data_IF_322193738062
#
_entry.id   IF_322193738062
#
_cell.length_a   1.000
_cell.length_b   1.000
_cell.length_c   1.000
_cell.angle_alpha   90.00
_cell.angle_beta   90.00
_cell.angle_gamma   90.00
#
_symmetry.space_group_name_H-M   'P 1'
#
loop_
_entity.id
_entity.type
_entity.pdbx_description
1 polymer ?
#
# COMPACT_ATOMS: atom_id res chain seq x y z
N UNK A 1 15.65 7.71 -0.22
CA UNK A 1 14.28 7.62 0.26
C UNK A 1 14.02 6.42 1.29
N UNK A 2 13.21 6.72 1.49
CA UNK A 2 12.69 5.17 2.63
C UNK A 2 11.70 4.34 2.48
N UNK A 3 12.21 2.94 2.39
CA UNK A 3 11.19 2.00 1.94
C UNK A 3 10.74 1.23 3.32
N UNK A 4 9.44 1.34 3.92
CA UNK A 4 8.96 0.31 4.53
C UNK A 4 8.65 -0.88 4.31
N UNK A 5 9.32 -1.94 4.71
CA UNK A 5 9.18 -3.53 4.91
C UNK A 5 7.86 -3.68 5.84
N UNK A 6 6.89 -4.94 5.61
CA UNK A 6 5.83 -4.97 6.40
C UNK A 6 5.90 -5.82 7.38
N UNK A 7 6.19 -4.80 8.76
CA UNK A 7 6.76 -5.45 10.14
C UNK A 7 5.59 -5.00 10.75
N UNK A 8 5.16 -5.03 12.10
CA UNK A 8 4.55 -4.77 12.66
C UNK A 8 4.66 -3.57 13.86
N UNK A 9 6.09 -3.64 13.90
CA UNK A 9 6.95 -2.52 14.59
C UNK A 9 6.59 -1.02 13.97
N UNK A 10 6.53 -1.17 12.54
CA UNK A 10 6.68 -0.05 11.64
C UNK A 10 5.30 0.93 11.38
N UNK A 11 3.89 -0.43 11.74
CA UNK A 11 2.72 -0.23 11.60
C UNK A 11 2.19 0.77 12.94
N UNK A 12 2.82 0.31 14.01
CA UNK A 12 2.73 1.14 15.52
C UNK A 12 2.51 2.88 15.26
N UNK A 13 1.84 3.26 15.48
CA UNK A 13 1.26 4.64 15.08
C UNK A 13 2.56 5.52 15.47
N UNK A 14 3.12 5.00 16.93
CA UNK A 14 4.26 5.82 17.27
C UNK A 14 5.62 5.34 16.95
N UNK A 15 5.46 4.59 15.87
CA UNK A 15 6.97 4.39 14.72
C UNK A 15 6.58 5.16 13.98
N UNK A 16 5.10 5.27 13.24
CA UNK A 16 5.31 6.01 11.99
C UNK A 16 6.00 7.38 12.02
N UNK A 17 5.00 7.91 13.22
CA UNK A 17 5.40 9.31 13.82
C UNK A 17 7.01 9.99 13.46
N UNK A 18 7.52 9.36 14.19
CA UNK A 18 8.98 9.18 13.96
C UNK A 18 9.51 9.14 13.09
N UNK A 19 9.38 7.94 11.97
CA UNK A 19 9.90 7.64 10.97
C UNK A 19 9.85 8.97 9.85
N UNK A 20 8.07 9.19 9.80
CA UNK A 20 7.48 10.40 9.02
C UNK A 20 8.31 12.16 9.68
N UNK A 21 8.47 12.48 10.55
CA UNK A 21 9.22 12.96 11.05
C UNK A 21 11.05 12.94 10.42
N UNK A 22 11.29 12.23 10.97
CA UNK A 22 12.65 11.88 10.45
C UNK A 22 12.63 12.13 8.84
N UNK A 23 11.80 11.75 8.24
CA UNK A 23 11.63 11.68 6.68
C UNK A 23 11.56 13.09 5.94
N UNK A 24 10.54 13.61 6.51
CA UNK A 24 10.55 15.11 6.27
C UNK A 24 11.59 16.11 6.70
N UNK A 25 11.99 15.83 7.82
CA UNK A 25 13.25 16.94 8.36
C UNK A 25 14.22 16.57 7.38
N UNK A 26 14.50 15.71 6.39
CA UNK A 26 15.50 15.03 5.34
C UNK A 26 15.38 15.22 4.30
N UNK A 27 13.64 15.41 4.04
CA UNK A 27 13.33 15.65 2.49
C UNK A 27 13.27 14.04 1.55
N UNK A 28 13.27 13.25 2.19
CA UNK A 28 13.04 11.69 1.90
C UNK A 28 11.33 11.44 1.85
N UNK A 29 12.09 10.76 0.23
CA UNK A 29 9.75 10.85 0.37
C UNK A 29 9.94 8.93 0.67
N UNK A 30 8.84 8.17 1.34
CA UNK A 30 8.42 7.46 1.42
C UNK A 30 7.50 6.49 0.59
N UNK A 31 8.37 4.86 0.36
CA UNK A 31 7.05 4.74 -0.03
C UNK A 31 6.60 3.42 1.15
N UNK A 32 4.94 3.62 1.32
CA UNK A 32 4.16 3.12 2.20
C UNK A 32 4.15 1.65 1.85
N UNK A 33 3.33 0.89 3.21
CA UNK A 33 3.40 -0.40 3.19
C UNK A 33 1.68 -0.64 3.42
N UNK A 34 1.08 0.67 3.27
CA UNK A 34 -0.06 0.55 4.19
C UNK A 34 -1.10 2.25 3.71
N UNK A 35 -2.22 1.85 3.13
CA UNK A 35 -3.01 3.14 2.35
C UNK A 35 -3.34 3.72 3.62
N UNK A 36 -3.41 3.57 5.10
CA UNK A 36 -3.19 4.92 5.84
C UNK A 36 -2.16 5.25 6.47
N UNK A 37 -0.87 4.95 5.92
CA UNK A 37 0.28 5.63 5.53
C UNK A 37 0.34 6.45 4.25
N UNK A 38 0.03 6.60 3.33
CA UNK A 38 0.27 7.35 2.27
C UNK A 38 -0.76 8.33 2.97
N UNK A 39 -2.12 8.18 3.33
CA UNK A 39 -2.88 9.39 3.90
C UNK A 39 -1.84 10.23 5.14
N UNK A 40 -1.57 9.44 5.90
CA UNK A 40 -0.47 10.28 6.44
C UNK A 40 0.99 10.88 6.41
N UNK A 41 1.13 11.17 5.20
CA UNK A 41 2.18 11.97 4.15
C UNK A 41 3.08 10.83 3.90
N UNK A 42 3.05 9.84 3.43
CA UNK A 42 3.86 9.23 2.56
C UNK A 42 3.84 9.85 1.16
N UNK A 43 4.83 9.19 0.69
CA UNK A 43 5.27 9.48 -0.87
C UNK A 43 3.78 9.11 -1.75
N UNK A 44 4.09 7.53 -1.88
CA UNK A 44 3.11 6.52 -2.80
C UNK A 44 3.13 5.38 -1.79
N UNK A 45 2.16 4.36 -2.06
CA UNK A 45 1.64 3.14 -1.68
C UNK A 45 1.75 2.23 -2.67
N UNK A 46 2.47 1.00 -2.80
CA UNK A 46 1.71 -0.02 -3.95
C UNK A 46 1.77 -1.28 -2.84
N UNK A 47 0.28 -1.67 -3.17
CA UNK A 47 -0.05 -2.74 -1.93
C UNK A 47 -1.30 -3.38 -2.47
N UNK A 48 -1.51 -4.66 -1.68
CA UNK A 48 -2.97 -4.97 -1.77
C UNK A 48 -4.15 -4.62 -1.45
N UNK A 49 -5.60 -4.76 -1.76
CA UNK A 49 -6.72 -4.74 -0.70
C UNK A 49 -6.72 -5.74 -0.04
N UNK A 50 -6.49 -5.48 0.98
CA UNK A 50 -6.63 -6.82 2.39
C UNK A 50 -8.11 -7.84 2.12
N UNK A 51 -9.15 -6.21 2.14
CA UNK A 51 -11.05 -6.57 2.09
C UNK A 51 -10.99 -7.57 0.20
N UNK A 52 -10.31 -7.04 -0.25
CA UNK A 52 -10.32 -7.80 -1.65
C UNK A 52 -10.01 -9.26 -1.59
N UNK A 53 -8.63 -9.36 -1.24
CA UNK A 53 -8.10 -10.56 -0.67
C UNK A 53 -8.67 -11.58 -0.04
N UNK A 54 -9.32 -11.27 0.78
CA UNK A 54 -10.11 -11.62 2.06
C UNK A 54 -11.30 -12.22 1.65
N UNK A 55 -11.89 -11.75 0.65
CA UNK A 55 -13.20 -12.30 -0.10
C UNK A 55 -12.72 -12.82 -1.07
N UNK A 56 -11.43 -13.26 -1.73
CA UNK A 56 -10.91 -14.40 -2.82
C UNK A 56 -10.37 -15.19 -1.84
N UNK A 57 -9.91 -15.52 -0.62
CA UNK A 57 -9.88 -16.34 0.37
C UNK A 57 -11.14 -17.20 0.42
N UNK A 58 -12.22 -16.11 0.88
CA UNK A 58 -13.54 -16.90 1.34
C UNK A 58 -14.12 -17.74 -0.02
N UNK A 59 -13.57 -17.41 -1.23
CA UNK A 59 -14.16 -17.50 -2.52
C UNK A 59 -13.86 -19.19 -2.36
N UNK A 60 -12.24 -19.32 -2.15
CA UNK A 60 -11.73 -20.69 -2.30
C UNK A 60 -11.77 -21.63 -1.45
N UNK A 61 -12.38 -20.79 0.09
CA UNK A 61 -12.41 -21.79 0.99
C UNK A 61 -13.75 -21.81 0.76
N UNK A 62 -14.77 -21.56 0.26
CA UNK A 62 -16.06 -21.98 -0.31
C UNK A 62 -16.35 -23.25 -0.90
N UNK A 63 -15.44 -23.45 -2.18
CA UNK A 63 -15.16 -24.52 -3.11
C UNK A 63 -14.34 -25.38 -2.20
N UNK A 64 -13.56 -25.39 -1.39
CA UNK A 64 -13.05 -26.55 -0.63
C UNK A 64 -13.71 -27.17 0.30
N UNK A 65 -14.67 -26.48 0.79
CA UNK A 65 -16.17 -27.10 1.60
C UNK A 65 -16.70 -27.76 0.95
N UNK A 66 -17.24 -27.22 -0.25
CA UNK A 66 -18.16 -28.06 -0.79
C UNK A 66 -17.55 -29.39 -1.89
N UNK A 67 -16.13 -29.40 -1.81
CA UNK A 67 -16.07 -30.98 -1.62
C UNK A 67 -14.43 -30.80 -2.89
N UNK A 68 -14.26 -29.69 -3.54
CA UNK A 68 -13.32 -29.52 -3.88
C UNK A 68 -11.64 -29.90 -3.44
N UNK A 69 -10.95 -30.15 -4.36
CA UNK A 69 -9.32 -30.88 -3.76
C UNK A 69 -8.63 -29.66 -3.65
N UNK A 70 -7.79 -28.85 -2.43
CA UNK A 70 -7.70 -27.80 -2.28
C UNK A 70 -5.88 -27.95 -3.34
N UNK A 71 -5.45 -29.25 -4.22
CA UNK A 71 -4.84 -29.44 -5.11
C UNK A 71 -5.25 -29.24 -6.49
N UNK A 72 -6.79 -29.22 -6.37
CA UNK A 72 -6.88 -28.70 -7.52
C UNK A 72 -7.23 -26.86 -8.07
N UNK A 73 -7.11 -26.50 -6.86
CA UNK A 73 -7.50 -25.08 -7.08
C UNK A 73 -6.87 -24.30 -7.56
N UNK A 74 -6.27 -23.15 -8.55
CA UNK A 74 -5.26 -22.61 -9.13
C UNK A 74 -4.90 -21.33 -7.41
N UNK A 75 -3.43 -20.71 -7.47
CA UNK A 75 -3.02 -20.23 -6.81
C UNK A 75 -3.28 -19.08 -7.34
N UNK A 76 -4.07 -17.90 -6.42
CA UNK A 76 -4.16 -16.82 -7.05
C UNK A 76 -3.76 -15.64 -6.34
N UNK A 77 -3.24 -14.36 -7.63
CA UNK A 77 -2.38 -13.45 -6.98
C UNK A 77 -2.90 -12.36 -6.28
N UNK A 78 -3.42 -11.59 -5.48
CA UNK A 78 -4.09 -10.11 -5.46
C UNK A 78 -3.52 -9.18 -6.25
N UNK A 79 -4.27 -8.46 -6.84
CA UNK A 79 -4.38 -7.41 -7.29
C UNK A 79 -3.67 -6.03 -6.65
N UNK A 80 -2.96 -5.27 -7.31
CA UNK A 80 -2.36 -4.48 -6.11
C UNK A 80 -2.76 -2.92 -6.58
N UNK A 81 -2.99 -2.56 -5.73
CA UNK A 81 -3.56 -0.89 -5.86
C UNK A 81 -2.06 0.10 -5.51
N UNK A 82 -2.21 1.33 -7.11
CA UNK A 82 -1.17 2.13 -6.27
C UNK A 82 -1.70 3.71 -6.10
N UNK A 83 -1.46 4.16 -4.98
CA UNK A 83 -1.81 5.42 -4.22
C UNK A 83 -0.94 6.22 -4.75
N UNK A 84 -1.05 7.36 -4.91
CA UNK A 84 -0.23 8.35 -4.85
C UNK A 84 -0.34 9.41 -3.93
N UNK A 85 0.13 10.59 -3.43
CA UNK A 85 -0.03 11.54 -2.91
C UNK A 85 0.88 12.77 -3.25
N UNK A 86 0.26 13.55 -4.38
CA UNK A 86 0.46 15.01 -4.38
C UNK A 86 0.78 15.93 -3.67
N UNK A 87 -0.27 15.90 -2.09
CA UNK A 87 0.54 17.01 -1.61
C UNK A 87 1.88 16.43 -0.53
N UNK A 88 2.25 15.34 -0.49
CA UNK A 88 3.85 14.67 -0.11
C UNK A 88 4.94 14.87 -1.22
N UNK A 89 4.44 15.00 -2.50
CA UNK A 89 4.90 15.33 -3.51
C UNK A 89 5.86 16.56 -3.60
N UNK A 90 4.82 17.75 -3.54
CA UNK A 90 4.94 19.10 -3.24
C UNK A 90 5.72 19.76 -2.19
N UNK A 91 5.26 18.71 -0.95
CA UNK A 91 6.14 18.85 0.55
C UNK A 91 8.21 18.66 0.07
N UNK A 92 8.01 17.64 -0.65
CA UNK A 92 9.19 16.81 -1.43
C UNK A 92 9.75 17.87 -2.30
N UNK A 93 8.88 18.65 -2.93
CA UNK A 93 9.66 19.37 -4.30
C UNK A 93 10.01 18.48 -5.26
N UNK A 94 8.75 17.32 -5.48
CA UNK A 94 8.57 16.77 -6.63
C UNK A 94 8.10 16.38 -7.66
N UNK A 95 8.32 16.79 -8.59
CA UNK A 95 7.15 16.63 -9.67
C UNK A 95 6.84 15.41 -10.08
N UNK A 96 5.40 14.81 -9.98
CA UNK A 96 4.89 13.65 -10.39
C UNK A 96 4.17 13.58 -12.00
N UNK A 97 5.00 12.81 -12.74
CA UNK A 97 4.22 12.62 -13.84
C UNK A 97 2.90 12.89 -13.96
N UNK A 98 2.18 13.07 -15.19
CA UNK A 98 0.54 12.79 -15.13
C UNK A 98 1.10 11.23 -15.69
N UNK A 99 1.70 10.91 -16.69
CA UNK A 99 1.43 9.18 -16.79
C UNK A 99 1.80 8.50 -15.38
N UNK A 100 2.23 8.81 -14.69
CA UNK A 100 2.21 8.15 -13.07
C UNK A 100 0.45 8.34 -12.70
N UNK A 101 0.25 10.01 -11.91
CA UNK A 101 -1.13 10.12 -12.04
C UNK A 101 -2.21 9.41 -12.66
N UNK A 102 -1.91 8.79 -13.44
CA UNK A 102 -3.11 8.44 -14.57
C UNK A 102 -2.59 6.60 -14.15
N UNK A 103 -1.55 6.65 -14.18
CA UNK A 103 -2.34 4.66 -12.98
C UNK A 103 -2.59 4.61 -12.04
N UNK A 104 -2.49 5.62 -11.13
CA UNK A 104 -2.92 5.32 -9.90
C UNK A 104 -4.18 4.99 -9.74
N UNK A 105 -4.52 4.23 -8.65
CA UNK A 105 -5.92 3.82 -8.49
C UNK A 105 -6.79 4.59 -7.68
N UNK A 106 -5.55 5.43 -6.86
CA UNK A 106 -6.20 6.84 -5.73
C UNK A 106 -5.03 7.48 -5.83
N UNK A 107 -5.73 8.86 -5.95
CA UNK A 107 -4.56 9.60 -5.82
C UNK A 107 -5.36 11.37 -4.63
N UNK A 108 -4.06 11.45 -3.42
CA UNK A 108 -4.70 12.24 -2.64
C UNK A 108 -4.18 13.32 -2.95
N UNK A 109 -4.64 14.29 -2.37
CA UNK A 109 -4.20 16.02 -2.94
C UNK A 109 -4.96 16.74 -1.55
#
# INVERSE_FOLDING_TARGET
AIMIFPDLTVQEPVSWDAILAYAQKHKLPILANTPPQVTAGALFGYFSDNVATGKQAARLADQILKGVSPGDLPVETAEQFLTINLVAATDLGLTVSDTLIRQADTVIR
#
